data_IF_817825198018
#
_entry.id   IF_817825198018
#
_cell.length_a   1.000
_cell.length_b   1.000
_cell.length_c   1.000
_cell.angle_alpha   90.00
_cell.angle_beta   90.00
_cell.angle_gamma   90.00
#
_symmetry.space_group_name_H-M   'P 1'
#
loop_
_entity.id
_entity.type
_entity.pdbx_description
1 polymer ?
#
# COMPACT_ATOMS: atom_id res chain seq x y z
N UNK A 1 -9.91 7.02 -1.40
CA UNK A 1 -9.50 5.83 -2.98
C UNK A 1 -10.88 5.03 -3.45
N UNK A 2 -11.08 3.70 -2.39
CA UNK A 2 -11.85 3.55 -2.84
C UNK A 2 -12.92 3.82 -2.90
N UNK A 3 -13.83 4.85 -3.06
CA UNK A 3 -14.92 5.51 -4.05
C UNK A 3 -14.94 6.08 -4.59
N UNK A 4 -13.21 6.43 -4.96
CA UNK A 4 -12.82 6.96 -6.42
C UNK A 4 -13.11 5.93 -7.60
N UNK A 5 -12.21 4.71 -6.70
CA UNK A 5 -12.22 3.07 -7.41
C UNK A 5 -13.35 2.99 -8.04
N UNK A 6 -14.72 3.04 -7.22
CA UNK A 6 -15.88 2.21 -7.36
C UNK A 6 -16.30 3.10 -8.86
N UNK A 7 -15.98 4.27 -9.09
CA UNK A 7 -16.57 4.94 -9.58
C UNK A 7 -16.00 4.98 -11.34
N UNK A 8 -14.87 4.41 -10.85
CA UNK A 8 -13.95 3.69 -12.41
C UNK A 8 -14.44 2.44 -12.93
N UNK A 9 -15.08 1.43 -12.12
CA UNK A 9 -15.23 0.06 -12.30
C UNK A 9 -15.65 -0.27 -13.71
N UNK A 10 -16.92 0.64 -14.67
CA UNK A 10 -17.68 0.57 -15.43
C UNK A 10 -16.85 0.36 -16.47
N UNK A 11 -15.27 1.31 -16.54
CA UNK A 11 -14.63 1.41 -17.34
C UNK A 11 -13.10 0.18 -17.86
N UNK A 12 -13.10 -0.60 -17.10
CA UNK A 12 -12.16 -1.14 -16.53
C UNK A 12 -12.71 -2.70 -16.09
N UNK A 13 -12.80 -3.21 -17.45
CA UNK A 13 -13.20 -5.06 -17.53
C UNK A 13 -13.02 -6.07 -16.48
N UNK A 14 -11.67 -5.57 -16.34
CA UNK A 14 -10.61 -6.54 -15.34
C UNK A 14 -10.70 -5.91 -14.05
N UNK A 15 -11.52 -4.97 -13.77
CA UNK A 15 -11.39 -4.35 -12.18
C UNK A 15 -11.37 -5.28 -11.14
N UNK A 16 -12.47 -6.00 -11.42
CA UNK A 16 -12.54 -7.14 -10.10
C UNK A 16 -11.79 -8.38 -9.53
N UNK A 17 -10.30 -8.43 -11.29
CA UNK A 17 -9.01 -8.98 -11.07
C UNK A 17 -7.98 -8.46 -10.31
N UNK A 18 -8.31 -7.23 -10.94
CA UNK A 18 -7.23 -6.46 -10.12
C UNK A 18 -7.10 -5.75 -9.16
N UNK A 19 -8.33 -5.23 -8.48
CA UNK A 19 -8.71 -4.67 -7.22
C UNK A 19 -7.98 -5.21 -6.09
N UNK A 20 -7.70 -6.72 -5.82
CA UNK A 20 -7.41 -7.81 -5.04
C UNK A 20 -6.05 -7.36 -4.84
N UNK A 21 -5.31 -7.33 -5.68
CA UNK A 21 -4.12 -7.44 -6.32
C UNK A 21 -3.39 -6.10 -5.90
N UNK A 22 -4.25 -5.00 -6.21
CA UNK A 22 -3.75 -3.36 -5.69
C UNK A 22 -4.13 -3.04 -4.34
N UNK A 23 -5.00 -3.92 -3.91
CA UNK A 23 -5.10 -3.88 -2.11
C UNK A 23 -4.10 -4.03 -1.29
N UNK A 24 -3.50 -5.46 -1.70
CA UNK A 24 -2.01 -6.19 -1.01
C UNK A 24 -1.12 -5.17 -1.61
N UNK A 25 -1.12 -4.65 -2.67
CA UNK A 25 0.19 -4.00 -2.53
C UNK A 25 0.46 -2.76 -2.00
N UNK A 26 -0.96 -1.84 -1.86
CA UNK A 26 -1.35 -0.67 -1.27
C UNK A 26 -0.63 -1.08 0.43
N UNK A 27 -1.05 -2.21 1.00
CA UNK A 27 -0.68 -2.56 2.12
C UNK A 27 0.76 -2.92 2.44
N UNK A 28 1.21 -3.75 1.55
CA UNK A 28 2.37 -4.06 1.53
C UNK A 28 3.71 -2.80 1.41
N UNK A 29 3.06 -1.91 0.63
CA UNK A 29 3.93 -0.33 0.41
C UNK A 29 5.09 -0.15 1.52
N UNK A 30 4.03 -0.10 2.90
CA UNK A 30 5.06 0.33 4.01
C UNK A 30 6.32 -0.75 4.41
N UNK A 31 6.14 -1.90 3.97
CA UNK A 31 7.15 -2.75 4.52
C UNK A 31 8.20 -2.68 3.45
N UNK A 32 7.78 -2.44 2.14
CA UNK A 32 8.65 -2.24 0.89
C UNK A 32 9.32 -0.30 1.01
N UNK A 33 8.98 0.43 1.84
CA UNK A 33 9.95 1.66 2.28
C UNK A 33 10.42 0.79 2.92
N UNK A 34 10.42 0.23 4.32
CA UNK A 34 11.11 0.25 5.39
C UNK A 34 12.21 -0.94 5.14
N UNK A 35 12.22 -1.68 4.22
CA UNK A 35 13.14 -2.57 3.10
C UNK A 35 14.23 -1.72 2.74
N UNK A 36 13.74 -0.68 2.02
CA UNK A 36 14.65 -0.20 1.55
C UNK A 36 15.05 1.30 2.14
N UNK A 37 14.51 1.61 3.04
CA UNK A 37 15.55 2.53 3.93
C UNK A 37 16.44 2.11 4.81
N UNK A 38 16.46 0.23 5.61
CA UNK A 38 17.62 -0.28 5.89
C UNK A 38 18.81 0.04 4.90
N UNK A 39 18.44 -0.81 3.41
CA UNK A 39 19.34 -1.31 2.59
C UNK A 39 20.07 -0.13 2.19
N UNK A 40 19.29 1.21 2.28
CA UNK A 40 20.02 2.57 2.16
C UNK A 40 20.34 3.41 2.75
N UNK A 41 20.77 2.95 4.00
CA UNK A 41 21.35 3.57 5.87
C UNK A 41 20.52 5.15 5.56
N UNK A 42 19.01 5.04 5.18
CA UNK A 42 17.90 6.77 5.05
C UNK A 42 16.99 6.21 5.97
N UNK A 43 17.35 7.04 6.91
CA UNK A 43 16.67 6.51 8.45
C UNK A 43 15.01 7.54 8.35
N UNK A 44 15.34 8.93 7.73
CA UNK A 44 14.02 9.40 7.45
C UNK A 44 12.72 8.55 7.07
N UNK A 45 12.88 7.81 6.46
CA UNK A 45 11.96 7.25 5.55
C UNK A 45 10.98 5.75 6.38
N UNK A 46 12.31 5.61 7.49
CA UNK A 46 11.84 4.02 8.43
C UNK A 46 10.88 4.42 9.34
N UNK A 47 10.96 5.99 10.21
CA UNK A 47 10.11 5.92 11.48
C UNK A 47 8.81 6.18 10.98
N UNK A 48 8.50 7.14 9.52
CA UNK A 48 7.02 7.55 9.59
C UNK A 48 6.27 6.37 8.79
N UNK A 49 6.63 5.16 8.77
CA UNK A 49 5.87 4.43 8.21
C UNK A 49 5.87 3.02 8.94
N UNK A 50 6.28 2.94 10.39
CA UNK A 50 6.37 1.76 11.08
C UNK A 50 5.22 2.03 11.87
N UNK A 51 4.38 3.43 12.33
CA UNK A 51 3.38 3.56 12.78
C UNK A 51 2.04 2.94 12.22
N UNK A 52 2.13 3.28 11.08
CA UNK A 52 0.84 2.66 10.28
C UNK A 52 0.83 0.76 10.41
N UNK A 53 2.02 0.19 10.33
CA UNK A 53 1.58 -0.93 10.25
C UNK A 53 1.39 -1.69 11.22
N UNK A 54 1.61 -0.98 12.47
CA UNK A 54 1.06 -1.53 13.90
C UNK A 54 -0.68 -1.33 14.48
N UNK A 55 -0.95 -0.41 13.24
CA UNK A 55 -2.78 -0.27 13.48
C UNK A 55 -3.22 -1.46 12.83
N UNK A 56 -2.87 -2.58 12.18
CA UNK A 56 -2.84 -3.19 11.36
C UNK A 56 -3.58 -4.97 12.21
N UNK A 57 -3.16 -4.73 13.31
CA UNK A 57 -3.18 -5.47 14.14
C UNK A 57 -3.41 -5.70 14.93
N UNK A 58 -4.15 -4.46 15.50
CA UNK A 58 -5.22 -3.98 16.80
C UNK A 58 -7.02 -4.89 16.27
#
# INVERSE_FOLDING_TARGET
>A
GESLIQKIRPFYPEYDALLPRARFYAQALELQWVLLGVESGEQYWFTAHLGGALDVGG
#
